data_IF_734124746965
#
_entry.id   IF_734124746965
#
_cell.length_a   1.000
_cell.length_b   1.000
_cell.length_c   1.000
_cell.angle_alpha   90.00
_cell.angle_beta   90.00
_cell.angle_gamma   90.00
#
_symmetry.space_group_name_H-M   'P 1'
#
loop_
_entity.id
_entity.type
_entity.pdbx_description
1 polymer ?
#
# COMPACT_ATOMS: atom_id res chain seq x y z
N UNK A 1 -5.49 15.35 31.34
CA UNK A 1 -5.67 16.04 30.02
C UNK A 1 -5.55 15.22 28.72
N UNK A 2 -6.35 15.61 28.25
CA UNK A 2 -6.39 14.47 26.70
C UNK A 2 -4.76 14.41 26.24
N UNK A 3 -4.79 13.42 25.48
CA UNK A 3 -3.84 12.85 25.00
C UNK A 3 -3.35 13.24 23.87
N UNK A 4 -1.80 14.40 23.17
CA UNK A 4 -2.11 14.57 21.97
C UNK A 4 -1.49 13.55 21.20
N UNK A 5 -2.08 13.00 19.86
CA UNK A 5 -1.78 12.19 19.26
C UNK A 5 -0.95 12.76 17.90
N UNK A 6 0.16 12.85 17.24
CA UNK A 6 0.33 13.34 16.23
C UNK A 6 0.46 12.24 14.93
N UNK A 7 -0.42 12.59 13.84
CA UNK A 7 -0.23 11.48 12.53
C UNK A 7 1.20 12.41 11.75
N UNK A 8 2.07 11.13 11.34
CA UNK A 8 2.96 11.76 9.83
C UNK A 8 2.43 10.83 9.12
N UNK A 9 2.26 11.79 7.86
CA UNK A 9 1.84 11.32 6.55
C UNK A 9 2.65 11.92 5.32
N UNK A 10 3.27 11.34 4.14
CA UNK A 10 3.94 11.70 3.56
C UNK A 10 3.77 10.97 1.58
N UNK A 11 2.74 10.26 2.08
CA UNK A 11 2.69 9.69 0.30
C UNK A 11 1.52 8.87 0.80
N UNK A 12 0.78 8.86 -0.31
CA UNK A 12 -0.55 8.62 -0.99
C UNK A 12 -0.41 7.01 0.23
N UNK A 13 -0.08 5.93 -0.16
CA UNK A 13 -0.15 4.94 0.69
C UNK A 13 -0.25 5.14 2.03
N UNK A 14 0.75 6.23 2.44
CA UNK A 14 -0.05 6.48 4.25
C UNK A 14 -1.25 7.29 4.26
N UNK A 15 -2.08 7.75 3.34
CA UNK A 15 -3.26 8.80 3.58
C UNK A 15 -4.71 7.45 4.02
N UNK A 16 -4.16 6.37 3.28
CA UNK A 16 -5.03 5.31 3.11
C UNK A 16 -4.89 3.93 4.49
N UNK A 17 -4.25 4.28 5.07
CA UNK A 17 -3.58 3.71 6.43
C UNK A 17 -3.77 4.65 7.46
N UNK A 18 -3.61 5.98 7.20
CA UNK A 18 -4.38 6.72 8.54
C UNK A 18 -5.63 7.00 8.30
N UNK A 19 -6.43 7.57 7.51
CA UNK A 19 -8.01 7.65 7.89
C UNK A 19 -8.40 7.30 8.15
N UNK A 20 -8.83 5.55 8.29
CA UNK A 20 -9.50 4.96 9.33
C UNK A 20 -9.24 5.24 10.83
N UNK A 21 -7.79 4.99 11.03
CA UNK A 21 -6.98 5.36 12.66
C UNK A 21 -7.82 6.78 12.95
N UNK A 22 -7.27 7.54 12.24
CA UNK A 22 -7.27 9.08 12.96
C UNK A 22 -9.34 9.05 13.22
N UNK A 23 -10.11 8.22 12.26
CA UNK A 23 -11.73 8.62 12.57
C UNK A 23 -11.65 7.79 13.53
N UNK A 24 -11.55 6.46 14.12
CA UNK A 24 -11.16 5.44 14.81
C UNK A 24 -11.25 6.18 16.20
N UNK A 25 -10.22 7.18 16.27
CA UNK A 25 -9.60 8.21 17.48
C UNK A 25 -10.55 9.16 17.67
N UNK A 26 -11.37 9.79 16.86
CA UNK A 26 -11.88 10.72 16.92
C UNK A 26 -13.31 10.03 17.70
N UNK A 27 -13.86 9.43 17.96
CA UNK A 27 -14.75 8.84 18.72
C UNK A 27 -14.32 8.87 20.40
N UNK A 28 -12.92 8.98 20.80
CA UNK A 28 -12.32 9.22 22.02
C UNK A 28 -12.43 10.30 22.54
N UNK A 29 -13.01 11.33 23.53
CA UNK A 29 -12.63 12.62 23.83
C UNK A 29 -11.48 12.65 24.95
N UNK A 30 -10.94 11.73 25.23
CA UNK A 30 -9.67 11.97 25.89
C UNK A 30 -8.32 12.01 24.88
N UNK A 31 -8.61 11.77 23.39
CA UNK A 31 -7.47 11.72 22.69
C UNK A 31 -8.01 13.20 21.90
N UNK A 32 -6.42 13.98 21.47
CA UNK A 32 -6.49 15.28 20.52
C UNK A 32 -5.54 14.82 19.49
N UNK A 33 -6.45 14.81 18.41
CA UNK A 33 -5.13 14.32 16.80
C UNK A 33 -5.09 15.45 16.38
N UNK A 34 -3.56 15.38 15.22
CA UNK A 34 -2.80 16.78 15.12
C UNK A 34 -2.39 16.11 13.51
N UNK A 35 -1.97 16.26 12.16
CA UNK A 35 -2.15 15.85 11.06
C UNK A 35 -0.77 16.43 10.86
N UNK A 36 0.60 16.19 10.78
CA UNK A 36 1.44 16.47 9.92
C UNK A 36 1.69 15.70 8.79
N UNK A 37 1.87 16.34 7.30
CA UNK A 37 2.01 16.33 6.16
C UNK A 37 3.41 16.87 5.76
N UNK A 38 4.23 15.76 5.59
CA UNK A 38 5.77 15.83 5.06
C UNK A 38 5.97 16.78 3.54
N UNK A 39 4.86 16.26 2.73
CA UNK A 39 5.05 16.67 1.19
C UNK A 39 6.08 15.81 0.44
N UNK A 40 6.55 14.72 1.04
CA UNK A 40 7.76 13.52 0.22
C UNK A 40 6.83 13.16 -0.74
N UNK A 41 5.47 13.12 -1.80
CA UNK A 41 5.05 13.19 -3.01
C UNK A 41 4.14 14.21 -3.09
N UNK A 42 4.15 15.37 -3.50
CA UNK A 42 3.93 16.63 -4.03
C UNK A 42 3.48 16.62 -5.65
N UNK A 43 1.98 16.24 -5.27
CA UNK A 43 1.23 16.64 -6.29
C UNK A 43 -0.55 17.33 -5.84
N UNK A 44 -0.67 18.77 -5.45
CA UNK A 44 -1.24 19.68 -4.86
C UNK A 44 -2.94 18.60 -5.07
N UNK A 45 -3.03 18.80 -6.40
CA UNK A 45 -4.12 18.51 -7.11
C UNK A 45 -4.49 17.08 -6.76
N UNK A 46 -3.69 16.42 -6.71
CA UNK A 46 -4.41 14.69 -6.07
C UNK A 46 -4.08 14.60 -4.83
N UNK A 47 -3.51 15.05 -4.08
CA UNK A 47 -3.47 15.17 -2.72
C UNK A 47 -4.86 15.15 -1.92
N UNK A 48 -5.69 16.55 -2.67
CA UNK A 48 -6.48 17.27 -2.00
C UNK A 48 -7.74 16.65 -1.98
N UNK A 49 -8.09 15.38 -3.47
CA UNK A 49 -9.04 15.22 -3.91
C UNK A 49 -8.99 13.73 -2.91
N UNK A 50 -7.84 13.48 -2.95
CA UNK A 50 -7.85 12.23 -2.32
C UNK A 50 -8.30 12.32 -1.01
N UNK A 51 -7.99 13.36 -0.30
CA UNK A 51 -8.19 13.72 1.66
C UNK A 51 -9.99 13.76 1.63
N UNK A 52 -10.39 14.76 0.62
CA UNK A 52 -11.87 14.44 0.79
C UNK A 52 -12.34 13.27 0.46
N UNK A 53 -11.85 12.54 -0.31
CA UNK A 53 -12.34 10.88 -0.72
C UNK A 53 -11.79 9.83 0.83
N UNK A 54 -10.97 9.93 1.34
CA UNK A 54 -10.62 9.18 2.42
C UNK A 54 -11.44 9.75 3.97
N UNK A 55 -11.79 11.21 3.68
CA UNK A 55 -12.76 12.02 4.92
C UNK A 55 -11.69 12.23 6.13
N UNK A 56 -10.49 12.41 5.49
CA UNK A 56 -9.38 12.99 6.29
C UNK A 56 -9.65 14.57 6.48
N UNK A 57 -9.02 15.11 7.71
CA UNK A 57 -9.02 16.68 7.77
C UNK A 57 -7.53 17.09 6.94
N UNK A 58 -8.06 18.48 6.84
CA UNK A 58 -6.75 19.20 6.40
C UNK A 58 -5.25 19.27 6.99
N UNK A 59 -4.01 18.98 6.54
CA UNK A 59 -2.99 18.86 7.47
C UNK A 59 -2.72 20.29 8.77
N UNK A 60 -2.69 19.99 9.72
CA UNK A 60 -2.72 21.08 10.46
C UNK A 60 -1.10 21.74 10.51
N UNK A 61 0.01 20.68 9.80
CA UNK A 61 1.00 20.94 9.11
C UNK A 61 1.49 20.74 8.29
N UNK A 62 2.26 21.21 7.12
CA UNK A 62 2.87 21.02 5.79
C UNK A 62 4.88 21.25 5.83
N UNK A 63 4.83 20.57 5.87
CA UNK A 63 6.45 20.29 5.91
C UNK A 63 6.92 20.77 4.01
N UNK A 64 6.30 20.33 3.21
CA UNK A 64 6.79 20.72 1.44
C UNK A 64 8.13 20.20 1.28
N UNK A 65 8.35 19.32 1.92
CA UNK A 65 10.06 18.50 1.68
C UNK A 65 9.93 18.57 -0.32
N UNK A 66 9.00 17.96 -0.81
CA UNK A 66 8.91 17.71 -2.06
C UNK A 66 10.02 16.29 -2.54
N UNK A 67 10.28 16.10 -3.82
CA UNK A 67 11.07 15.16 -4.04
C UNK A 67 12.33 15.36 -3.88
N UNK A 68 13.65 14.24 -4.36
CA UNK A 68 15.00 14.33 -3.91
C UNK A 68 15.76 12.87 -3.41
N UNK A 69 16.57 12.87 -3.43
CA UNK A 69 17.12 11.84 -2.96
C UNK A 69 16.71 11.24 -1.71
N UNK A 70 16.64 9.41 -1.41
CA UNK A 70 16.44 9.10 0.10
C UNK A 70 16.92 9.99 1.06
N UNK A 71 18.37 10.05 0.91
CA UNK A 71 18.83 10.75 2.17
C UNK A 71 18.55 12.08 2.33
N UNK A 72 18.56 12.99 0.72
CA UNK A 72 18.22 14.10 1.06
C UNK A 72 16.57 14.39 1.77
N UNK A 73 15.89 13.78 1.38
CA UNK A 73 14.51 13.53 1.84
C UNK A 73 14.38 13.65 3.18
N UNK A 74 15.12 12.21 3.67
CA UNK A 74 15.28 12.01 4.82
C UNK A 74 15.43 12.62 5.51
N UNK A 75 16.65 13.87 5.51
CA UNK A 75 17.05 14.69 5.97
C UNK A 75 16.54 15.50 6.47
N UNK A 76 15.94 16.26 5.03
CA UNK A 76 14.98 17.67 5.09
C UNK A 76 13.68 17.33 6.14
N UNK A 77 12.98 15.80 6.26
CA UNK A 77 11.63 15.57 6.63
C UNK A 77 12.12 15.60 7.85
N UNK A 78 13.32 14.87 8.81
CA UNK A 78 13.92 15.48 9.70
C UNK A 78 14.11 16.78 10.43
N UNK A 79 14.74 17.46 9.80
CA UNK A 79 15.21 18.67 10.13
C UNK A 79 14.09 19.39 10.35
N UNK A 80 12.88 19.11 9.45
CA UNK A 80 11.30 20.51 9.42
C UNK A 80 10.82 19.34 10.42
N UNK A 81 10.70 18.30 11.01
CA UNK A 81 9.94 17.55 11.85
C UNK A 81 10.22 17.84 13.04
N UNK A 82 11.18 17.68 14.09
CA UNK A 82 12.26 18.15 14.64
C UNK A 82 11.27 19.56 15.38
N UNK A 83 11.34 20.16 14.96
CA UNK A 83 10.89 21.80 15.68
C UNK A 83 8.99 21.36 15.87
N UNK A 84 8.24 21.11 15.36
CA UNK A 84 6.78 20.75 14.92
C UNK A 84 6.78 19.81 16.22
N UNK A 85 7.68 18.63 16.30
CA UNK A 85 7.50 17.81 17.65
C UNK A 85 7.93 18.31 18.48
N UNK A 86 8.72 19.20 19.06
CA UNK A 86 9.27 19.86 20.12
C UNK A 86 8.07 20.78 20.60
N UNK A 87 7.71 21.54 19.38
CA UNK A 87 6.75 22.75 19.80
C UNK A 87 5.22 22.40 20.68
N UNK A 88 4.60 20.75 19.31
CA UNK A 88 3.52 20.33 19.76
C UNK A 88 3.61 19.13 21.14
N UNK A 89 4.83 19.17 21.58
CA UNK A 89 5.01 17.66 22.23
C UNK A 89 3.80 16.76 22.73
N UNK A 90 3.68 16.24 21.35
CA UNK A 90 2.90 14.85 21.47
C UNK A 90 3.10 13.79 22.26
N UNK A 91 2.11 13.10 23.19
CA UNK A 91 2.10 11.66 23.66
C UNK A 91 2.64 10.88 22.82
N UNK A 92 2.15 10.72 21.91
CA UNK A 92 2.66 9.67 20.83
C UNK A 92 2.52 10.26 19.77
N UNK A 93 3.35 9.88 18.41
CA UNK A 93 3.25 9.70 17.41
C UNK A 93 3.13 8.89 16.29
N UNK A 94 2.42 8.97 15.93
CA UNK A 94 1.59 7.48 14.58
C UNK A 94 1.87 7.70 13.28
N UNK A 95 3.33 6.65 12.52
CA UNK A 95 3.72 6.31 11.32
C UNK A 95 3.26 5.17 11.06
N UNK A 96 3.34 5.53 9.47
CA UNK A 96 2.54 4.30 9.15
C UNK A 96 3.17 3.75 7.70
N UNK A 97 3.22 2.31 7.22
CA UNK A 97 3.97 2.08 6.33
C UNK A 97 5.41 2.17 6.46
N UNK A 98 6.12 2.31 5.17
CA UNK A 98 7.73 2.07 5.14
C UNK A 98 8.48 3.16 4.53
N UNK A 99 7.69 4.73 3.90
CA UNK A 99 7.97 5.59 3.05
C UNK A 99 9.42 6.40 3.74
N UNK A 100 10.11 7.38 3.54
CA UNK A 100 10.92 7.68 3.91
C UNK A 100 10.42 8.62 5.19
N UNK A 101 9.43 9.09 5.07
CA UNK A 101 8.73 10.10 5.84
C UNK A 101 8.41 9.27 7.54
N UNK A 102 8.12 7.96 7.25
CA UNK A 102 7.93 7.18 8.35
C UNK A 102 9.20 6.93 9.09
N UNK A 103 10.34 6.59 8.77
CA UNK A 103 11.36 6.21 9.39
C UNK A 103 12.07 7.64 10.06
N UNK A 104 11.61 8.93 8.87
CA UNK A 104 12.86 9.97 9.59
C UNK A 104 11.92 10.42 10.98
N UNK A 105 10.15 10.49 10.90
CA UNK A 105 9.26 10.94 12.03
C UNK A 105 10.02 9.68 12.97
N UNK A 106 9.82 8.67 12.92
CA UNK A 106 9.99 7.65 13.70
C UNK A 106 11.30 7.83 14.74
N UNK A 107 12.62 8.24 13.66
CA UNK A 107 14.06 8.58 14.45
C UNK A 107 14.02 10.09 14.85
N UNK A 108 13.56 10.94 14.70
CA UNK A 108 13.27 12.37 15.18
C UNK A 108 12.63 11.84 16.66
N UNK A 109 11.70 11.14 16.72
CA UNK A 109 10.59 11.16 17.89
C UNK A 109 11.55 9.90 18.96
N UNK A 110 12.18 9.46 18.72
CA UNK A 110 13.42 8.54 19.39
C UNK A 110 14.57 9.37 20.17
N UNK A 111 15.07 9.97 19.08
CA UNK A 111 16.04 10.91 19.44
C UNK A 111 15.59 12.11 20.70
N UNK A 112 14.19 12.16 20.59
CA UNK A 112 13.70 13.64 21.62
C UNK A 112 12.49 12.70 22.51
N UNK A 113 12.61 11.18 22.89
CA UNK A 113 12.25 10.61 23.59
C UNK A 113 10.71 10.86 24.07
N UNK A 114 10.19 10.79 22.21
CA UNK A 114 8.66 10.74 22.11
C UNK A 114 8.17 9.61 21.80
N UNK A 115 6.94 8.82 22.49
CA UNK A 115 6.53 7.46 21.63
C UNK A 115 6.43 7.45 20.82
N UNK A 116 6.62 6.56 19.87
CA UNK A 116 6.26 6.11 18.65
C UNK A 116 5.32 4.86 18.18
N UNK A 117 4.25 4.68 17.77
CA UNK A 117 3.49 4.24 17.06
C UNK A 117 3.88 3.77 15.46
N UNK A 118 4.22 2.37 15.18
CA UNK A 118 4.19 1.63 14.12
C UNK A 118 2.89 1.22 13.13
N UNK A 119 2.16 1.52 12.38
CA UNK A 119 1.01 1.22 11.66
C UNK A 119 1.40 0.53 10.44
N UNK A 120 1.10 -0.60 10.13
CA UNK A 120 1.35 -1.63 9.15
C UNK A 120 3.15 -2.56 9.90
N UNK A 121 3.75 -3.06 10.78
CA UNK A 121 4.72 -2.77 11.27
C UNK A 121 4.86 -4.42 11.01
N UNK A 122 6.14 -4.98 11.22
CA UNK A 122 6.34 -6.07 11.09
C UNK A 122 6.18 -7.44 9.57
N UNK A 123 6.19 -6.45 8.44
CA UNK A 123 6.17 -6.79 6.85
C UNK A 123 7.76 -6.98 6.45
N UNK A 124 7.87 -8.11 6.28
CA UNK A 124 9.30 -8.31 5.60
C UNK A 124 9.35 -8.86 4.14
N UNK A 125 9.88 -8.17 3.28
CA UNK A 125 10.52 -8.80 2.05
C UNK A 125 11.44 -9.64 1.96
N UNK A 126 12.81 -9.75 3.08
CA UNK A 126 14.10 -9.74 2.88
C UNK A 126 14.61 -9.51 2.28
N UNK A 127 14.72 -8.05 1.05
CA UNK A 127 15.32 -7.82 0.48
C UNK A 127 15.68 -6.70 0.93
N UNK A 128 17.28 -6.25 0.93
CA UNK A 128 17.57 -5.02 1.53
C UNK A 128 17.86 -4.53 0.16
N UNK A 129 18.04 -4.62 -0.65
CA UNK A 129 18.40 -3.93 -1.79
C UNK A 129 17.05 -2.91 -2.08
N UNK A 130 15.87 -3.11 -1.41
CA UNK A 130 14.70 -2.26 -1.05
C UNK A 130 14.87 -1.54 -0.37
N UNK A 131 14.95 0.24 -0.51
CA UNK A 131 15.26 1.07 0.26
C UNK A 131 13.38 1.29 1.40
N UNK A 132 12.68 0.48 1.10
CA UNK A 132 11.42 0.46 2.09
C UNK A 132 11.70 -0.72 3.17
N UNK A 133 12.43 -1.49 3.06
CA UNK A 133 12.80 -3.09 3.18
C UNK A 133 13.84 -2.58 4.63
N UNK A 134 14.54 -0.96 4.47
CA UNK A 134 15.47 -1.15 5.64
C UNK A 134 14.92 0.25 6.55
N UNK A 135 13.53 1.22 5.96
CA UNK A 135 12.94 1.78 6.41
C UNK A 135 11.68 0.66 7.41
N UNK A 136 11.20 -0.21 7.08
CA UNK A 136 10.67 -0.99 7.53
C UNK A 136 11.21 -1.38 9.20
N UNK A 137 12.02 -1.79 8.80
CA UNK A 137 13.25 -2.51 10.07
C UNK A 137 13.45 -1.47 10.97
N UNK A 138 14.28 -0.24 10.62
CA UNK A 138 14.55 0.64 11.46
C UNK A 138 13.44 0.73 12.28
N UNK A 139 12.30 1.47 11.53
CA UNK A 139 11.30 2.11 12.42
C UNK A 139 10.28 0.69 13.02
N UNK A 140 10.59 -0.29 12.82
CA UNK A 140 10.24 -1.87 14.27
C UNK A 140 10.79 -1.52 15.26
N UNK A 141 12.19 -1.13 15.18
CA UNK A 141 13.57 -1.59 16.45
C UNK A 141 12.97 -0.01 16.97
N UNK A 142 12.89 0.86 16.40
CA UNK A 142 12.77 2.33 17.41
C UNK A 142 11.30 2.20 18.19
N UNK A 143 10.38 2.14 17.60
CA UNK A 143 8.56 2.02 17.61
C UNK A 143 8.38 2.04 19.10
N UNK A 144 7.92 2.18 20.29
CA UNK A 144 7.11 1.19 21.13
C UNK A 144 5.72 0.77 21.22
N UNK A 145 4.83 0.81 20.17
CA UNK A 145 3.97 0.76 19.50
C UNK A 145 4.21 -0.19 17.99
N UNK A 146 3.15 -1.79 17.53
CA UNK A 146 3.61 -2.28 16.59
C UNK A 146 2.19 -2.69 16.26
N UNK A 147 1.98 -2.31 15.26
CA UNK A 147 0.40 -2.65 14.88
C UNK A 147 0.50 -3.28 14.09
N UNK A 148 0.78 -4.93 13.87
CA UNK A 148 0.68 -5.80 13.04
C UNK A 148 -0.38 -6.05 12.25
N UNK A 149 -0.81 -6.49 10.43
CA UNK A 149 -1.28 -6.62 9.86
C UNK A 149 -1.80 -8.39 9.47
N UNK A 150 -0.75 -8.97 10.56
CA UNK A 150 -0.91 -10.37 10.42
C UNK A 150 0.22 -11.11 10.99
N UNK A 151 0.09 -12.07 11.27
CA UNK A 151 0.82 -13.21 12.32
C UNK A 151 2.49 -13.32 11.81
N UNK A 152 2.41 -13.39 10.31
CA UNK A 152 3.36 -13.37 10.07
C UNK A 152 4.31 -11.83 10.31
N UNK A 153 3.81 -11.33 10.75
CA UNK A 153 4.66 -9.40 10.99
C UNK A 153 4.98 -9.52 12.64
N UNK A 154 4.45 -10.54 13.43
CA UNK A 154 4.47 -10.57 14.87
C UNK A 154 5.58 -11.98 15.37
N UNK A 155 5.45 -13.24 13.27
CA UNK A 155 6.80 -14.05 14.06
C UNK A 155 7.82 -13.15 13.53
N UNK A 156 7.93 -12.60 12.49
CA UNK A 156 9.19 -11.35 12.11
C UNK A 156 9.75 -10.56 13.15
N UNK A 157 8.67 -9.70 13.67
CA UNK A 157 9.49 -9.34 15.11
C UNK A 157 9.82 -10.26 16.21
N UNK A 158 9.28 -10.94 16.57
CA UNK A 158 9.75 -11.82 17.54
C UNK A 158 11.20 -12.62 17.02
N UNK A 159 11.14 -13.00 16.19
CA UNK A 159 12.50 -13.17 15.24
C UNK A 159 13.96 -11.98 15.67
N UNK A 160 13.48 -10.76 15.24
CA UNK A 160 14.06 -9.60 15.59
C UNK A 160 14.43 -9.45 16.68
N UNK A 161 14.10 -9.61 17.75
CA UNK A 161 14.00 -9.94 19.22
C UNK A 161 13.48 -8.65 19.96
N UNK A 162 12.15 -8.35 19.21
CA UNK A 162 11.18 -7.37 19.43
C UNK A 162 10.41 -7.71 20.99
N UNK A 163 9.90 -7.61 21.73
CA UNK A 163 9.29 -7.92 23.02
C UNK A 163 7.99 -7.70 22.98
N UNK A 164 7.12 -8.82 23.13
CA UNK A 164 6.01 -9.21 22.69
C UNK A 164 4.65 -8.13 23.53
N UNK A 165 5.11 -7.54 23.99
CA UNK A 165 4.33 -6.73 24.65
C UNK A 165 4.24 -5.36 24.01
N UNK A 166 4.97 -5.51 23.01
CA UNK A 166 5.31 -3.67 22.15
C UNK A 166 4.47 -4.03 21.13
N UNK A 167 4.08 -5.72 20.74
CA UNK A 167 3.72 -6.07 19.51
C UNK A 167 2.09 -6.37 19.70
N UNK A 168 1.12 -5.58 18.79
CA UNK A 168 -0.28 -6.33 19.27
C UNK A 168 -0.95 -6.01 17.38
N UNK A 169 -1.43 -7.43 17.16
CA UNK A 169 -2.05 -7.92 16.01
C UNK A 169 -3.27 -7.80 16.20
N UNK A 170 -3.83 -6.47 15.16
CA UNK A 170 -4.93 -5.65 14.82
C UNK A 170 -5.74 -5.94 13.53
N UNK A 171 -5.14 -6.48 12.83
CA UNK A 171 -5.20 -6.76 11.57
C UNK A 171 -4.53 -5.81 10.61
N UNK A 172 -4.96 -5.53 9.24
CA UNK A 172 -4.74 -4.71 8.16
C UNK A 172 -5.67 -3.52 7.97
N UNK A 173 -5.27 -2.01 8.53
CA UNK A 173 -5.79 -0.76 8.31
C UNK A 173 -6.36 -0.75 6.00
N UNK A 174 -5.64 -1.36 5.62
CA UNK A 174 -6.15 -1.15 4.35
C UNK A 174 -7.16 -1.91 3.68
N UNK A 175 -7.61 -2.68 4.79
CA UNK A 175 -9.04 -3.48 4.36
C UNK A 175 -9.82 -2.61 5.04
N UNK A 176 -9.66 -1.95 6.32
CA UNK A 176 -10.67 -1.04 6.41
C UNK A 176 -10.94 -0.05 5.60
N UNK A 177 -10.11 0.85 5.23
CA UNK A 177 -10.55 1.46 3.84
C UNK A 177 -10.81 1.09 2.72
N UNK A 178 -10.65 -0.15 2.61
CA UNK A 178 -10.97 -0.81 1.35
C UNK A 178 -13.00 -0.80 1.56
N UNK A 179 -12.58 -1.76 2.73
CA UNK A 179 -14.25 -1.83 3.34
C UNK A 179 -15.44 -0.98 3.05
N UNK A 180 -14.63 -0.04 3.76
CA UNK A 180 -15.65 1.57 3.68
C UNK A 180 -15.81 2.32 2.02
N UNK A 181 -14.22 2.09 1.27
CA UNK A 181 -14.53 2.62 -0.30
C UNK A 181 -15.60 1.37 -1.16
N UNK A 182 -15.77 0.51 -1.04
CA UNK A 182 -16.58 -0.38 -2.12
C UNK A 182 -17.74 0.10 -2.00
N UNK A 183 -18.80 0.54 -1.37
CA UNK A 183 -19.98 1.06 -1.51
C UNK A 183 -19.80 2.11 -2.53
N UNK A 184 -18.99 2.82 -2.57
CA UNK A 184 -18.75 4.12 -3.46
C UNK A 184 -17.80 3.84 -4.64
N UNK A 185 -17.39 2.80 -4.81
CA UNK A 185 -16.93 2.46 -6.39
C UNK A 185 -17.68 2.22 -7.02
N UNK A 186 -17.48 2.67 -8.32
CA UNK A 186 -18.50 2.93 -9.66
C UNK A 186 -17.25 2.86 -11.00
N UNK A 187 -17.88 1.89 -11.78
CA UNK A 187 -17.15 1.49 -12.88
C UNK A 187 -16.67 3.21 -13.92
N UNK A 188 -16.21 3.41 -14.54
CA UNK A 188 -15.76 4.28 -15.25
C UNK A 188 -16.58 4.20 -16.48
N UNK A 189 -17.11 5.51 -17.04
CA UNK A 189 -17.64 5.25 -18.70
C UNK A 189 -16.26 4.58 -19.60
N UNK A 190 -16.77 3.79 -19.82
CA UNK A 190 -16.12 2.87 -20.86
C UNK A 190 -16.98 1.42 -20.88
N UNK A 191 -16.80 1.08 -22.23
CA UNK A 191 -17.52 -0.79 -22.51
C UNK A 191 -16.35 -1.69 -21.62
N UNK A 192 -16.99 -1.92 -20.77
CA UNK A 192 -16.54 -2.73 -20.00
C UNK A 192 -17.28 -4.44 -20.61
N UNK A 193 -16.14 -5.26 -20.53
CA UNK A 193 -16.28 -6.56 -21.53
C UNK A 193 -16.83 -7.17 -20.26
N UNK A 194 -17.62 -8.31 -20.29
CA UNK A 194 -18.08 -9.36 -18.93
C UNK A 194 -17.60 -9.63 -18.29
N UNK A 195 -16.35 -10.07 -18.93
CA UNK A 195 -14.47 -11.05 -18.14
C UNK A 195 -13.24 -9.75 -18.86
N UNK A 196 -12.55 -9.79 -17.94
CA UNK A 196 -11.36 -9.43 -18.64
C UNK A 196 -10.29 -9.37 -17.27
N UNK A 197 -8.94 -9.17 -17.83
CA UNK A 197 -7.88 -9.05 -17.07
C UNK A 197 -7.94 -7.67 -16.85
N UNK A 198 -7.51 -7.59 -15.60
CA UNK A 198 -7.17 -6.57 -14.75
C UNK A 198 -5.44 -6.26 -14.65
N UNK A 199 -4.48 -5.44 -15.90
CA UNK A 199 -3.11 -5.43 -15.01
C UNK A 199 -3.11 -4.05 -14.72
N UNK A 200 -1.79 -4.14 -13.53
CA UNK A 200 -0.99 -2.75 -12.98
C UNK A 200 0.33 -3.26 -13.02
N UNK A 201 1.23 -2.32 -13.91
CA UNK A 201 2.46 -2.54 -13.30
C UNK A 201 3.17 -1.28 -13.29
N UNK A 202 3.87 -0.99 -12.46
CA UNK A 202 4.79 0.09 -12.17
C UNK A 202 5.61 -0.02 -11.56
N UNK A 203 6.64 -0.92 -10.97
CA UNK A 203 7.35 -1.46 -10.47
C UNK A 203 8.78 -0.69 -10.99
N UNK A 204 9.77 -0.34 -10.55
CA UNK A 204 11.09 -0.21 -11.76
C UNK A 204 11.78 -1.66 -12.34
N UNK A 205 11.90 -2.54 -11.57
CA UNK A 205 12.20 -3.82 -11.65
C UNK A 205 11.11 -4.42 -13.01
N UNK A 206 10.27 -4.07 -13.13
CA UNK A 206 9.15 -4.40 -14.21
C UNK A 206 9.24 -3.58 -15.24
N UNK A 207 9.25 -2.39 -15.31
CA UNK A 207 9.19 -1.22 -15.69
C UNK A 207 10.27 -0.38 -16.73
N UNK A 208 11.62 -0.63 -15.95
CA UNK A 208 12.56 0.10 -16.69
C UNK A 208 13.27 -0.77 -17.24
N UNK A 209 13.50 -1.92 -17.39
CA UNK A 209 13.50 -3.02 -18.45
C UNK A 209 13.25 -3.24 -19.09
N UNK A 210 13.37 -2.49 -20.23
CA UNK A 210 12.12 -2.76 -21.60
C UNK A 210 12.38 -3.81 -22.25
N UNK A 211 13.79 -4.41 -22.33
CA UNK A 211 13.53 -6.47 -22.76
C UNK A 211 12.30 -7.11 -22.05
N UNK A 212 12.48 -7.26 -20.65
CA UNK A 212 11.40 -7.25 -19.75
C UNK A 212 9.58 -7.20 -20.28
N UNK A 213 9.74 -5.93 -20.21
CA UNK A 213 8.19 -5.07 -19.88
C UNK A 213 8.37 -5.03 -21.77
N UNK A 214 8.63 -5.57 -22.98
CA UNK A 214 8.55 -6.24 -23.82
C UNK A 214 7.45 -7.64 -24.13
N UNK A 215 8.54 -8.46 -23.16
CA UNK A 215 8.15 -9.76 -23.03
C UNK A 215 6.96 -10.18 -22.38
N UNK A 216 6.18 -8.98 -21.38
CA UNK A 216 5.37 -9.34 -20.22
C UNK A 216 4.71 -8.53 -21.67
N UNK A 217 4.22 -7.43 -22.01
CA UNK A 217 3.69 -6.98 -23.32
C UNK A 217 3.11 -8.15 -24.15
N UNK A 218 4.03 -9.16 -24.85
CA UNK A 218 3.72 -9.64 -25.40
C UNK A 218 2.95 -10.65 -24.47
N UNK A 219 3.33 -11.15 -23.79
CA UNK A 219 2.15 -12.17 -22.85
C UNK A 219 0.69 -11.87 -22.49
N UNK A 220 0.59 -10.88 -22.31
CA UNK A 220 -0.63 -10.04 -22.22
C UNK A 220 -1.04 -10.25 -23.58
N UNK A 221 -0.82 -10.02 -24.70
CA UNK A 221 -1.69 -9.65 -26.03
C UNK A 221 -1.70 -11.29 -26.27
N UNK A 222 -1.27 -12.33 -25.82
CA UNK A 222 -1.12 -13.73 -26.12
C UNK A 222 -2.59 -14.23 -25.26
N UNK A 223 -2.59 -13.45 -24.10
CA UNK A 223 -3.77 -13.85 -23.44
C UNK A 223 -5.20 -13.14 -23.96
N UNK A 224 -5.11 -11.43 -24.28
CA UNK A 224 -6.38 -11.02 -24.79
C UNK A 224 -6.77 -11.73 -25.91
N UNK A 225 -5.91 -12.34 -26.45
CA UNK A 225 -6.72 -13.53 -27.57
C UNK A 225 -8.04 -14.49 -27.33
N UNK A 226 -8.25 -14.58 -25.51
CA UNK A 226 -9.23 -15.32 -25.66
C UNK A 226 -9.75 -14.45 -24.69
N UNK A 227 -9.33 -13.69 -23.60
CA UNK A 227 -9.86 -12.57 -22.59
C UNK A 227 -9.64 -10.92 -22.91
N UNK A 228 -10.49 -9.92 -22.91
CA UNK A 228 -9.74 -8.94 -23.19
C UNK A 228 -9.31 -8.05 -21.55
N UNK A 229 -7.88 -7.61 -22.10
CA UNK A 229 -6.95 -7.13 -21.14
C UNK A 229 -7.14 -5.58 -20.76
N UNK A 230 -7.42 -5.24 -19.70
CA UNK A 230 -7.44 -3.66 -19.05
C UNK A 230 -6.53 -3.29 -18.36
N UNK A 231 -5.65 -2.56 -19.15
CA UNK A 231 -4.49 -1.96 -18.11
C UNK A 231 -4.27 -0.93 -17.76
N UNK A 232 -4.76 0.36 -16.89
CA UNK A 232 -4.66 1.36 -16.34
C UNK A 232 -3.06 1.50 -16.64
N UNK A 233 -2.57 2.70 -17.15
CA UNK A 233 -0.98 2.39 -16.75
C UNK A 233 -0.81 3.52 -15.93
N UNK A 234 0.12 3.76 -15.09
CA UNK A 234 1.17 4.29 -14.70
C UNK A 234 1.94 5.64 -15.34
N UNK A 235 1.74 6.68 -14.84
CA UNK A 235 2.99 7.72 -15.60
C UNK A 235 4.33 7.15 -16.06
N UNK A 236 5.12 6.31 -15.19
CA UNK A 236 6.27 5.66 -15.29
C UNK A 236 5.61 4.54 -16.44
N UNK A 237 4.80 3.53 -16.45
CA UNK A 237 4.96 3.26 -16.87
C UNK A 237 4.12 3.30 -18.49
N UNK A 238 3.56 4.38 -18.52
CA UNK A 238 3.34 4.93 -20.27
C UNK A 238 4.76 5.63 -20.81
N UNK A 239 5.89 6.08 -20.10
CA UNK A 239 7.08 6.40 -20.63
C UNK A 239 7.84 5.49 -21.41
N UNK A 240 7.80 4.57 -19.95
CA UNK A 240 8.87 2.84 -20.68
C UNK A 240 8.21 2.48 -21.89
N UNK A 241 6.64 2.39 -21.90
CA UNK A 241 5.76 1.63 -23.34
C UNK A 241 5.62 2.88 -24.65
N UNK A 242 5.94 3.94 -24.55
CA UNK A 242 6.62 4.80 -25.53
C UNK A 242 7.63 4.66 -26.42
N UNK A 243 8.71 3.66 -25.49
CA UNK A 243 9.90 4.26 -26.29
C UNK A 243 9.89 2.36 -26.83
N UNK A 244 9.04 1.94 -26.32
CA UNK A 244 8.73 0.52 -27.26
C UNK A 244 8.04 -0.04 -28.62
N UNK A 245 8.56 -0.63 -29.52
CA UNK A 245 7.80 -1.22 -30.63
C UNK A 245 7.02 -1.16 -30.84
N UNK A 246 5.93 -0.64 -31.59
CA UNK A 246 4.24 -0.80 -31.84
C UNK A 246 3.94 -2.04 -32.61
N UNK A 247 3.54 -2.79 -32.01
CA UNK A 247 2.93 -4.58 -32.24
C UNK A 247 1.93 -4.59 -32.50
N UNK A 248 1.40 -5.63 -33.52
CA UNK A 248 0.42 -5.82 -34.31
C UNK A 248 -0.54 -6.69 -33.35
N UNK A 249 -1.75 -6.14 -33.02
CA UNK A 249 -2.33 -6.64 -32.03
C UNK A 249 -2.63 -5.70 -30.66
N UNK A 250 -1.83 -4.36 -30.63
CA UNK A 250 -1.40 -3.92 -29.32
C UNK A 250 -3.24 -3.42 -28.89
N UNK A 251 -3.65 -2.86 -30.07
CA UNK A 251 -5.03 -2.64 -29.54
C UNK A 251 -6.12 -3.78 -28.79
N UNK A 252 -5.68 -5.19 -28.44
CA UNK A 252 -6.38 -5.99 -27.68
C UNK A 252 -5.91 -5.72 -26.71
N UNK A 253 -4.81 -5.37 -26.21
CA UNK A 253 -4.47 -4.77 -25.04
C UNK A 253 -5.10 -3.26 -24.53
N UNK A 254 -6.23 -3.54 -24.01
CA UNK A 254 -6.86 -1.99 -23.76
C UNK A 254 -5.84 -1.09 -22.98
N UNK A 255 -5.23 -0.24 -23.32
CA UNK A 255 -4.15 0.46 -22.89
C UNK A 255 -5.49 1.97 -22.20
N UNK A 256 -5.25 2.13 -20.81
CA UNK A 256 -6.31 3.41 -20.05
C UNK A 256 -5.82 4.25 -19.46
N UNK A 257 -6.11 5.56 -19.33
CA UNK A 257 -5.29 6.52 -18.56
C UNK A 257 -5.37 5.93 -17.24
N UNK A 258 -4.44 6.80 -16.59
CA UNK A 258 -4.04 6.46 -14.73
C UNK A 258 -5.82 6.87 -14.10
N UNK A 259 -6.09 5.62 -13.71
CA UNK A 259 -7.24 5.54 -13.06
C UNK A 259 -7.67 5.58 -11.40
N UNK A 260 -8.13 7.36 -11.01
CA UNK A 260 -8.44 7.02 -9.37
C UNK A 260 -8.66 5.82 -8.71
N UNK A 261 -8.71 5.75 -7.59
CA UNK A 261 -8.47 4.61 -6.97
C UNK A 261 -10.21 3.89 -6.84
N UNK A 262 -11.18 5.06 -6.59
CA UNK A 262 -12.72 4.25 -6.77
C UNK A 262 -13.57 3.35 -8.12
N UNK A 263 -12.60 4.22 -8.97
CA UNK A 263 -12.69 3.42 -10.73
C UNK A 263 -11.93 2.39 -10.89
N UNK A 264 -10.81 2.38 -10.45
CA UNK A 264 -9.68 0.94 -10.23
C UNK A 264 -10.17 0.10 -9.32
N UNK A 265 -10.76 0.23 -8.05
CA UNK A 265 -11.68 -0.49 -7.47
C UNK A 265 -12.90 -1.53 -7.74
N UNK A 266 -13.93 -0.64 -8.59
CA UNK A 266 -14.67 -0.75 -9.81
C UNK A 266 -14.49 -2.01 -10.52
N UNK A 267 -13.38 -1.53 -11.26
CA UNK A 267 -12.85 -2.64 -12.12
C UNK A 267 -12.03 -4.27 -11.19
N UNK A 268 -11.59 -3.66 -10.64
CA UNK A 268 -10.50 -4.65 -9.43
C UNK A 268 -11.75 -5.74 -9.05
N UNK A 269 -13.10 -5.18 -8.38
CA UNK A 269 -13.70 -6.06 -8.18
C UNK A 269 -14.73 -7.13 -9.03
N UNK A 270 -14.95 -6.79 -10.32
CA UNK A 270 -15.24 -7.47 -11.74
C UNK A 270 -14.42 -8.16 -11.82
N UNK A 271 -12.61 -8.28 -11.98
CA UNK A 271 -11.95 -8.24 -12.91
C UNK A 271 -11.95 -10.32 -12.82
N UNK A 272 -12.07 -10.93 -13.48
CA UNK A 272 -11.60 -12.29 -13.42
C UNK A 272 -10.22 -12.78 -12.93
N UNK A 273 -9.69 -12.31 -13.23
CA UNK A 273 -7.61 -11.51 -12.76
C UNK A 273 -7.24 -10.28 -12.61
N UNK A 274 -6.44 -10.30 -11.71
CA UNK A 274 -5.93 -9.35 -11.70
C UNK A 274 -4.15 -9.98 -11.94
N UNK A 275 -3.64 -8.96 -13.02
CA UNK A 275 -2.09 -8.98 -12.95
C UNK A 275 -1.27 -7.92 -12.50
N UNK A 276 -0.33 -8.26 -11.09
CA UNK A 276 0.10 -6.50 -10.76
C UNK A 276 1.47 -6.76 -10.46
N UNK A 277 2.36 -5.57 -9.56
CA UNK A 277 2.96 -5.69 -9.04
C UNK A 277 3.14 -4.68 -8.03
N UNK A 278 1.65 -4.27 -7.40
CA UNK A 278 1.21 -3.93 -6.42
C UNK A 278 1.24 -4.45 -4.73
N UNK A 279 2.02 -4.28 -3.74
CA UNK A 279 1.57 -4.96 -2.31
C UNK A 279 0.39 -4.57 -2.27
N UNK A 280 -0.23 -3.32 -2.21
CA UNK A 280 -1.61 -3.07 -1.80
C UNK A 280 -3.17 -3.77 -2.71
N UNK A 281 -2.63 -4.41 -3.77
CA UNK A 281 -3.37 -4.96 -4.80
C UNK A 281 -3.28 -6.48 -4.04
N UNK A 282 -2.62 -6.88 -4.12
CA UNK A 282 -2.34 -8.31 -3.13
C UNK A 282 -3.42 -8.67 -2.08
N UNK A 283 -3.13 -7.34 -1.17
CA UNK A 283 -4.09 -7.47 -0.02
C UNK A 283 -5.95 -7.02 0.03
N UNK A 284 -5.95 -6.23 -1.70
CA UNK A 284 -7.25 -6.01 -1.69
C UNK A 284 -7.49 -6.86 -2.44
N UNK A 285 -7.52 -8.11 -3.35
CA UNK A 285 -7.88 -9.10 -3.87
C UNK A 285 -7.83 -10.07 -3.44
N UNK A 286 -6.99 -10.49 -2.21
CA UNK A 286 -7.62 -11.58 -1.00
C UNK A 286 -8.48 -11.19 -0.47
N UNK A 287 -8.53 -9.92 -0.25
CA UNK A 287 -10.35 -9.65 0.49
C UNK A 287 -10.83 -9.91 0.08
N UNK A 288 -11.54 -9.36 -1.68
CA UNK A 288 -12.45 -9.79 -2.13
C UNK A 288 -12.12 -11.05 -2.96
N UNK A 289 -11.78 -11.78 -2.68
CA UNK A 289 -11.39 -13.48 -3.18
C UNK A 289 -11.10 -13.47 -4.64
N UNK A 290 -10.67 -12.17 -5.46
CA UNK A 290 -10.46 -12.31 -6.42
C UNK A 290 -8.97 -12.78 -6.97
N UNK A 291 -8.33 -13.46 -8.39
CA UNK A 291 -7.38 -13.86 -8.09
C UNK A 291 -6.31 -13.56 -8.40
N UNK A 292 -5.13 -13.68 -8.01
CA UNK A 292 -4.16 -12.61 -8.09
C UNK A 292 -2.92 -13.35 -8.67
N UNK A 293 -1.87 -12.90 -9.81
CA UNK A 293 -0.77 -12.78 -10.20
C UNK A 293 0.02 -11.77 -9.77
N UNK A 294 0.80 -11.94 -9.39
CA UNK A 294 2.28 -11.26 -8.96
C UNK A 294 3.26 -11.36 -9.35
N UNK A 295 3.60 -10.07 -10.34
CA UNK A 295 4.88 -10.64 -11.27
C UNK A 295 5.86 -9.97 -10.32
N UNK A 296 6.44 -10.26 -9.40
CA UNK A 296 7.59 -9.92 -8.56
C UNK A 296 8.51 -11.53 -7.77
N UNK A 297 9.54 -11.55 -7.78
CA UNK A 297 10.44 -12.69 -7.30
C UNK A 297 10.15 -12.98 -5.24
N UNK A 298 9.80 -11.68 -4.62
CA UNK A 298 9.12 -11.68 -3.80
C UNK A 298 8.32 -10.99 -3.38
N UNK A 299 7.40 -10.63 -1.63
CA UNK A 299 6.75 -10.09 -1.73
C UNK A 299 6.51 -9.85 0.23
N UNK A 300 6.48 -8.81 0.54
CA UNK A 300 6.53 -8.54 2.07
C UNK A 300 5.13 -9.32 2.93
N UNK A 301 4.23 -9.08 1.54
CA UNK A 301 2.79 -9.93 2.41
C UNK A 301 2.84 -11.22 1.95
N UNK A 302 3.40 -11.97 2.75
CA UNK A 302 3.24 -13.86 2.50
C UNK A 302 1.88 -14.32 2.40
N UNK A 303 1.06 -14.05 3.72
CA UNK A 303 0.03 -14.09 3.88
C UNK A 303 -0.73 -14.07 2.63
N UNK A 304 -1.05 -13.37 1.47
CA UNK A 304 -1.94 -13.43 0.51
C UNK A 304 -1.35 -14.19 -0.25
N UNK A 305 -0.04 -15.27 -0.14
CA UNK A 305 0.24 -16.13 -0.56
C UNK A 305 -0.51 -17.12 0.10
N UNK A 306 -0.24 -17.31 1.13
CA UNK A 306 0.01 -18.65 2.22
C UNK A 306 -2.10 -18.82 2.24
N UNK A 307 -2.17 -18.17 2.49
CA UNK A 307 -4.14 -18.21 2.15
C UNK A 307 -4.47 -17.75 1.66
N UNK A 308 -4.33 -16.16 0.96
CA UNK A 308 -5.13 -15.55 -0.04
C UNK A 308 -4.86 -16.26 -1.55
N UNK A 309 -5.76 -15.32 -2.32
CA UNK A 309 -6.12 -15.44 -4.04
C UNK A 309 -4.62 -15.85 -4.67
N UNK A 310 -3.47 -14.80 -3.69
CA UNK A 310 -2.64 -14.35 -4.71
C UNK A 310 -1.36 -15.82 -5.22
N UNK A 311 -0.87 -15.58 -6.25
CA UNK A 311 0.63 -16.51 -6.38
C UNK A 311 1.65 -15.40 -7.04
N UNK A 312 2.66 -15.81 -6.43
CA UNK A 312 3.87 -15.13 -7.61
C UNK A 312 4.45 -15.85 -8.50
N UNK A 313 4.33 -15.53 -9.18
CA UNK A 313 4.96 -15.38 -10.48
C UNK A 313 6.41 -15.20 -11.39
N UNK A 314 6.97 -14.04 -10.20
CA UNK A 314 8.50 -13.70 -10.92
C UNK A 314 8.57 -13.03 -11.89
N UNK A 315 9.57 -13.82 -12.35
CA UNK A 315 9.73 -13.11 -13.93
C UNK A 315 9.69 -14.23 -14.63
N UNK A 316 8.98 -15.34 -14.40
CA UNK A 316 9.16 -16.23 -15.21
C UNK A 316 7.50 -16.19 -16.05
N UNK A 317 7.32 -15.73 -17.30
CA UNK A 317 6.82 -16.31 -18.05
C UNK A 317 5.53 -16.87 -18.67
N UNK A 318 6.55 -17.99 -18.92
CA UNK A 318 5.67 -19.44 -18.92
C UNK A 318 4.57 -19.83 -17.55
N UNK A 319 5.13 -19.67 -16.30
CA UNK A 319 4.65 -19.76 -15.10
C UNK A 319 3.10 -18.84 -15.27
N UNK A 320 3.52 -17.60 -15.47
CA UNK A 320 2.39 -16.60 -16.13
C UNK A 320 1.49 -17.29 -16.31
N UNK A 321 1.57 -16.96 -18.08
CA UNK A 321 0.80 -17.98 -19.22
C UNK A 321 -0.15 -19.48 -18.22
N UNK A 322 0.59 -20.30 -17.68
CA UNK A 322 0.00 -21.33 -17.55
C UNK A 322 -1.04 -20.95 -16.06
N UNK A 323 -0.42 -19.83 -15.27
CA UNK A 323 -1.26 -19.63 -13.79
C UNK A 323 -2.49 -18.98 -14.74
N UNK A 324 -2.66 -18.43 -15.57
CA UNK A 324 -3.29 -17.52 -16.00
C UNK A 324 -4.39 -18.48 -17.07
N UNK A 325 -3.93 -19.10 -17.96
CA UNK A 325 -4.94 -19.99 -18.31
C UNK A 325 -5.47 -20.85 -17.55
N UNK A 326 -5.23 -21.58 -16.35
CA UNK A 326 -6.22 -22.02 -15.24
C UNK A 326 -7.25 -21.85 -14.84
N UNK A 327 -6.76 -20.32 -14.27
CA UNK A 327 -7.85 -19.58 -13.40
C UNK A 327 -8.86 -19.02 -14.37
N UNK A 328 -8.45 -18.51 -15.70
CA UNK A 328 -9.38 -18.54 -16.45
C UNK A 328 -10.02 -19.30 -17.11
N UNK A 329 -9.65 -21.08 -17.22
CA UNK A 329 -10.29 -22.02 -17.10
C UNK A 329 -11.46 -22.42 -15.97
N UNK A 330 -11.17 -21.96 -15.12
CA UNK A 330 -12.11 -21.94 -14.03
C UNK A 330 -11.29 -22.72 -13.02
N UNK A 331 -10.47 -23.23 -12.70
CA UNK A 331 -9.32 -24.00 -11.65
C UNK A 331 -8.64 -22.33 -10.85
N UNK A 332 -8.95 -21.85 -9.96
CA UNK A 332 -9.01 -20.89 -8.87
C UNK A 332 -8.62 -21.60 -8.02
N UNK A 333 -7.57 -20.75 -7.24
CA UNK A 333 -6.83 -21.24 -5.72
C UNK A 333 -7.95 -20.45 -4.67
N UNK A 334 -8.40 -21.50 -4.42
CA UNK A 334 -9.34 -21.78 -2.86
C UNK A 334 -8.75 -20.46 -1.69
N UNK A 335 -8.77 -19.07 -1.78
CA UNK A 335 -7.75 -18.10 -0.72
C UNK A 335 -9.15 -18.24 0.08
N UNK A 336 -8.80 -17.41 1.29
CA UNK A 336 -9.62 -16.93 2.43
C UNK A 336 -9.05 -15.70 2.60
N UNK A 337 -9.73 -15.42 3.42
CA UNK A 337 -9.45 -14.01 4.39
C UNK A 337 -8.57 -13.99 5.54
N UNK A 338 -7.31 -13.55 5.67
CA UNK A 338 -6.78 -13.61 6.88
C UNK A 338 -7.45 -13.26 7.82
N UNK A 339 -7.24 -14.03 9.19
CA UNK A 339 -7.79 -13.62 10.24
C UNK A 339 -7.47 -11.92 10.80
N UNK A 340 -8.61 -10.78 11.49
CA UNK A 340 -8.67 -9.93 11.63
C UNK A 340 -8.26 -9.04 10.46
N UNK A 341 -8.68 -9.01 8.97
CA UNK A 341 -8.78 -8.54 8.20
C UNK A 341 -10.25 -8.44 7.63
N UNK A 342 -11.18 -7.96 8.64
CA UNK A 342 -12.65 -7.67 8.86
C UNK A 342 -12.64 -6.42 8.93
N UNK A 343 -12.07 -5.14 8.29
CA UNK A 343 -12.59 -3.89 8.26
C UNK A 343 -12.62 -3.06 9.37
N UNK A 344 -12.05 -3.48 10.67
CA UNK A 344 -11.95 -3.16 12.17
C UNK A 344 -10.66 -3.11 12.70
N UNK A 345 -9.59 -3.15 11.69
CA UNK A 345 -8.62 -3.02 12.52
C UNK A 345 -7.94 -1.37 13.17
N UNK A 346 -8.35 -0.62 12.75
CA UNK A 346 -8.12 1.35 12.98
C UNK A 346 -8.73 0.98 14.58
N UNK A 347 -10.24 0.35 14.57
CA UNK A 347 -10.82 0.35 15.81
C UNK A 347 -10.04 -0.42 17.22
N UNK A 348 -9.27 -1.35 17.07
CA UNK A 348 -8.42 -2.28 17.61
C UNK A 348 -7.39 -1.39 17.89
N UNK A 349 -7.10 -0.88 17.07
CA UNK A 349 -5.71 0.25 17.08
C UNK A 349 -6.18 1.54 18.34
N UNK A 350 -7.31 2.17 18.07
CA UNK A 350 -8.24 3.18 18.81
C UNK A 350 -8.30 2.90 20.44
N UNK A 351 -8.23 1.60 20.34
CA UNK A 351 -9.07 1.06 21.54
C UNK A 351 -7.36 0.93 22.64
N UNK A 352 -6.65 0.07 22.11
CA UNK A 352 -5.12 0.16 22.46
C UNK A 352 -4.54 1.64 22.99
N UNK A 353 -4.55 2.43 21.42
CA UNK A 353 -4.15 3.99 22.11
C UNK A 353 -4.53 4.64 23.34
N UNK A 354 -6.31 4.47 23.12
CA UNK A 354 -6.73 5.34 23.88
C UNK A 354 -6.61 4.60 25.96
N UNK A 355 -6.79 3.53 25.87
CA UNK A 355 -6.42 2.94 26.84
C UNK A 355 -4.88 3.41 27.89
N UNK A 356 -3.67 4.13 26.98
CA UNK A 356 -3.14 4.50 28.08
C UNK A 356 -2.93 6.19 28.15
#
# INVERSE_FOLDING_TARGET
MPILICHVVGARPNFMKAAPVMRALADYSSVRQSLVHTGQHYDVNMSDVFFQQLGMPAPDVNLQVGSGSHAQQTAAIMSQFEPVATEKKPSLVMVYGDVNSTIAAALVCAKLGISVAHVEAGLRSFDRTMPEEINRVLTDQISDLLFTPSEDGNRNLAREGISADRVHLVGNVMIDTLVRMLPHARVPDIDLPPRYILVTLHRPSNVDDLPWLDQVLQTLLELSARTPVLFPVHPRTAKALHNLPKRVGAEQVRLLEPLPYLPFLALQQKASLVITDSGGIQEETTFLGIPCLTVRENTERPITVECGTNVLVGRDLDLLREAAHRILGGEKKQGRVPALWDGRAAERIAEIVSSR
#
